data_IF_576999938732
#
_entry.id   IF_576999938732
#
_cell.length_a   1.000
_cell.length_b   1.000
_cell.length_c   1.000
_cell.angle_alpha   90.00
_cell.angle_beta   90.00
_cell.angle_gamma   90.00
#
_symmetry.space_group_name_H-M   'P 1'
#
loop_
_entity.id
_entity.type
_entity.pdbx_description
1 polymer ?
#
# COMPACT_ATOMS: atom_id res chain seq x y z
N UNK A 1 -2.25 -8.51 -7.69
CA UNK A 1 -1.82 -7.95 -6.37
C UNK A 1 -1.46 -8.86 -5.04
N UNK A 2 -0.39 -8.65 -4.23
CA UNK A 2 0.17 -9.75 -3.59
C UNK A 2 0.54 -8.85 -2.61
N UNK A 3 1.34 -9.18 -1.52
CA UNK A 3 1.98 -8.92 -0.78
C UNK A 3 3.64 -8.40 -1.16
N UNK A 4 3.68 -6.82 -1.03
CA UNK A 4 5.13 -6.27 -1.28
C UNK A 4 4.95 -5.49 -2.79
N UNK A 5 3.43 -5.49 -3.35
CA UNK A 5 3.49 -5.13 -4.23
C UNK A 5 3.00 -3.64 -4.07
N UNK A 6 3.05 -2.78 -4.56
CA UNK A 6 3.33 -1.27 -4.76
C UNK A 6 2.15 -0.21 -5.40
N UNK A 7 0.99 0.10 -4.77
CA UNK A 7 -0.36 0.14 -5.49
C UNK A 7 -0.43 1.59 -4.95
N UNK A 8 -1.10 2.52 -5.80
CA UNK A 8 -1.96 3.64 -5.81
C UNK A 8 -3.78 3.52 -5.65
N UNK A 9 -4.28 4.09 -4.50
CA UNK A 9 -5.45 4.10 -4.39
C UNK A 9 -6.34 4.95 -5.08
N UNK A 10 -7.37 4.36 -5.70
CA UNK A 10 -7.97 4.68 -6.84
C UNK A 10 -9.77 4.94 -6.42
N UNK A 11 -10.25 4.02 -5.41
CA UNK A 11 -11.60 3.85 -5.36
C UNK A 11 -11.34 4.43 -4.10
N UNK A 12 -13.19 5.13 -3.61
CA UNK A 12 -13.77 4.65 -2.50
C UNK A 12 -15.11 4.66 -2.03
N UNK A 13 -15.88 4.46 -1.00
CA UNK A 13 -17.32 4.53 -0.76
C UNK A 13 -16.87 5.73 0.05
N UNK A 14 -16.32 5.82 1.14
CA UNK A 14 -16.56 6.95 2.51
C UNK A 14 -15.22 7.47 2.47
N UNK A 15 -13.91 6.59 2.65
CA UNK A 15 -12.80 7.10 3.82
C UNK A 15 -11.34 7.42 3.03
N UNK A 16 -11.50 6.67 1.67
CA UNK A 16 -10.44 7.58 0.98
C UNK A 16 -10.71 8.33 0.15
N UNK A 17 -11.45 9.44 0.41
CA UNK A 17 -11.39 10.48 -0.73
C UNK A 17 -9.95 11.11 -0.17
N UNK A 18 -9.29 11.32 1.07
CA UNK A 18 -8.44 11.77 1.68
C UNK A 18 -7.16 10.91 1.14
N UNK A 19 -7.15 9.73 0.60
CA UNK A 19 -5.89 8.67 0.23
C UNK A 19 -6.11 8.91 -1.41
N UNK A 20 -6.98 9.04 -2.00
CA UNK A 20 -7.47 9.43 -3.10
C UNK A 20 -5.73 9.60 -3.78
N UNK A 21 -5.08 8.59 -4.76
CA UNK A 21 -4.25 9.02 -5.65
C UNK A 21 -2.68 9.14 -4.15
N UNK A 22 -3.00 9.01 -3.51
CA UNK A 22 -1.56 8.27 -2.35
C UNK A 22 -1.21 7.10 -2.67
N UNK A 23 0.13 6.92 -2.81
CA UNK A 23 0.73 5.74 -2.59
C UNK A 23 1.17 4.65 -1.51
N UNK A 24 1.04 3.54 -1.57
CA UNK A 24 1.11 2.21 -0.53
C UNK A 24 1.70 1.33 -0.93
N UNK A 25 1.90 0.60 0.07
CA UNK A 25 2.89 -1.19 0.12
C UNK A 25 2.13 -2.11 0.54
N UNK A 26 1.27 -3.09 0.10
CA UNK A 26 0.31 -3.76 0.22
C UNK A 26 1.56 -4.71 1.17
N UNK A 27 1.27 -4.69 2.94
CA UNK A 27 1.90 -5.01 3.54
C UNK A 27 1.14 -6.46 4.70
N UNK A 28 -0.05 -6.68 4.14
CA UNK A 28 -1.17 -7.95 4.92
C UNK A 28 -2.14 -7.89 3.85
N UNK A 29 -2.68 -9.16 4.42
CA UNK A 29 -4.22 -9.13 3.81
C UNK A 29 -4.79 -9.44 4.82
N UNK A 30 -6.21 -9.61 4.78
CA UNK A 30 -7.50 -10.00 5.69
C UNK A 30 -8.88 -10.54 5.00
N UNK A 31 -9.18 -11.71 4.75
CA UNK A 31 -9.65 -12.01 3.86
C UNK A 31 -9.77 -11.22 2.27
N UNK A 32 -11.25 -10.42 2.00
CA UNK A 32 -10.72 -10.26 0.50
C UNK A 32 -10.16 -8.68 0.54
N UNK A 33 -9.87 -7.90 1.36
CA UNK A 33 -9.17 -6.88 1.69
C UNK A 33 -7.55 -7.04 2.12
N UNK A 34 -7.15 -5.73 1.02
CA UNK A 34 -5.38 -5.71 1.36
C UNK A 34 -5.45 -4.66 2.55
N UNK A 35 -4.21 -4.90 3.58
CA UNK A 35 -3.43 -3.91 4.15
C UNK A 35 -2.56 -3.40 3.25
N UNK A 36 -2.87 -1.65 3.21
CA UNK A 36 -1.94 -0.95 2.56
C UNK A 36 -0.96 -0.29 3.60
N UNK A 37 0.08 0.04 3.81
CA UNK A 37 0.88 0.87 4.54
C UNK A 37 1.14 2.11 3.30
N UNK A 38 0.71 3.54 4.01
CA UNK A 38 0.62 4.30 3.18
C UNK A 38 2.06 5.21 3.80
N UNK A 39 2.99 5.34 2.79
CA UNK A 39 4.30 6.37 2.97
C UNK A 39 3.45 7.83 2.88
N UNK A 40 4.37 8.69 4.56
CA UNK A 40 3.80 9.81 4.04
C UNK A 40 4.54 11.13 2.78
N UNK A 41 4.21 11.79 2.73
CA UNK A 41 4.44 12.20 1.79
C UNK A 41 5.87 12.99 2.41
N UNK A 42 7.02 13.90 1.06
CA UNK A 42 7.79 14.25 1.95
C UNK A 42 7.72 15.80 2.95
N UNK A 43 8.22 15.04 4.43
CA UNK A 43 7.81 16.23 5.22
C UNK A 43 6.86 15.79 6.38
N UNK A 44 6.15 14.84 5.40
CA UNK A 44 5.11 14.61 6.92
C UNK A 44 5.95 12.96 8.13
N UNK A 45 5.78 12.95 9.03
CA UNK A 45 6.12 12.13 10.04
C UNK A 45 4.97 11.40 10.37
N UNK A 46 4.96 9.68 9.99
CA UNK A 46 4.27 8.87 10.53
C UNK A 46 3.65 8.23 9.65
N UNK A 47 3.65 6.90 9.64
CA UNK A 47 2.84 6.25 8.19
C UNK A 47 1.33 5.75 8.55
N UNK A 48 0.31 5.72 7.86
CA UNK A 48 -0.95 5.24 8.01
C UNK A 48 -1.27 3.85 7.40
N UNK A 49 -1.81 3.55 8.13
CA UNK A 49 -2.01 1.85 7.65
C UNK A 49 -3.87 1.81 7.27
N UNK A 50 -3.95 1.45 5.75
CA UNK A 50 -5.58 1.68 5.96
C UNK A 50 -6.20 -0.06 5.21
N UNK A 51 -7.30 -0.63 5.01
CA UNK A 51 -7.29 -1.69 4.45
C UNK A 51 -8.65 -1.37 3.10
N UNK A 52 -8.39 -2.22 2.20
CA UNK A 52 -8.60 -1.37 0.71
C UNK A 52 -9.09 -2.52 0.24
N UNK A 53 -10.30 -2.62 -0.56
CA UNK A 53 -10.39 -3.81 -1.95
C UNK A 53 -9.41 -3.70 -2.62
N UNK A 54 -9.28 -4.80 -3.25
CA UNK A 54 -8.37 -4.88 -4.52
C UNK A 54 -9.08 -4.13 -5.79
N UNK A 55 -10.18 -4.05 -5.93
CA UNK A 55 -10.77 -3.51 -6.81
C UNK A 55 -10.39 -1.44 -6.74
N UNK A 56 -10.23 -1.13 -5.15
CA UNK A 56 -9.69 -0.17 -5.12
C UNK A 56 -8.37 0.67 -5.28
N UNK A 57 -7.42 -0.75 -5.80
CA UNK A 57 -6.30 -0.32 -5.96
C UNK A 57 -5.44 -0.37 -7.27
N UNK A 58 -5.16 0.21 -7.78
CA UNK A 58 -4.02 -0.04 -8.80
C UNK A 58 -2.27 -0.27 -8.97
N UNK A 59 -2.09 -1.61 -9.42
CA UNK A 59 -0.82 -1.51 -9.19
C UNK A 59 0.00 -0.96 -9.90
N UNK A 60 1.06 0.31 -9.08
CA UNK A 60 2.19 0.72 -9.79
C UNK A 60 3.20 0.24 -10.27
N UNK A 61 3.78 -0.85 -9.16
CA UNK A 61 4.90 -1.79 -9.17
C UNK A 61 4.46 -3.18 -8.67
N UNK A 62 4.97 -3.94 -10.01
CA UNK A 62 4.88 -5.37 -8.49
C UNK A 62 6.25 -5.35 -7.64
N UNK A 63 5.95 -5.82 -6.33
CA UNK A 63 6.89 -5.51 -5.57
C UNK A 63 7.92 -6.38 -5.65
N UNK A 64 9.46 -5.36 -5.42
CA UNK A 64 10.43 -5.83 -5.18
C UNK A 64 10.59 -7.19 -4.04
N UNK A 65 10.55 -8.41 -4.42
CA UNK A 65 10.43 -9.42 -3.94
C UNK A 65 11.91 -9.37 -2.89
N UNK A 66 11.54 -9.09 -1.48
CA UNK A 66 12.55 -9.02 -0.26
C UNK A 66 14.10 -8.85 -0.72
N UNK A 67 14.32 -7.66 -0.86
CA UNK A 67 15.44 -6.54 -0.35
C UNK A 67 16.11 -6.97 1.37
N UNK A 68 15.88 -7.98 1.73
CA UNK A 68 16.33 -7.47 3.36
C UNK A 68 17.13 -9.19 3.44
N UNK A 69 17.22 -10.02 2.76
CA UNK A 69 17.61 -11.30 2.96
C UNK A 69 19.50 -10.97 2.35
N UNK A 70 19.99 -9.72 2.05
CA UNK A 70 21.31 -10.03 1.15
C UNK A 70 21.41 -8.45 1.70
N UNK A 71 21.82 -7.61 2.60
CA UNK A 71 22.80 -6.51 3.42
C UNK A 71 23.26 -6.87 4.84
N UNK A 72 23.65 -8.17 5.35
CA UNK A 72 24.49 -8.28 5.77
C UNK A 72 25.64 -9.27 5.65
N UNK A 73 26.94 -8.22 5.46
CA UNK A 73 28.15 -9.07 5.59
C UNK A 73 28.23 -9.06 6.71
#
# INVERSE_FOLDING_TARGET
>A
MKIGDTVRIVGSKSVMALLLGKTGVITGRFGPKLVVLIEPADGERGSLSHTALPEDLELIKAGVEGDAARQHP
#
